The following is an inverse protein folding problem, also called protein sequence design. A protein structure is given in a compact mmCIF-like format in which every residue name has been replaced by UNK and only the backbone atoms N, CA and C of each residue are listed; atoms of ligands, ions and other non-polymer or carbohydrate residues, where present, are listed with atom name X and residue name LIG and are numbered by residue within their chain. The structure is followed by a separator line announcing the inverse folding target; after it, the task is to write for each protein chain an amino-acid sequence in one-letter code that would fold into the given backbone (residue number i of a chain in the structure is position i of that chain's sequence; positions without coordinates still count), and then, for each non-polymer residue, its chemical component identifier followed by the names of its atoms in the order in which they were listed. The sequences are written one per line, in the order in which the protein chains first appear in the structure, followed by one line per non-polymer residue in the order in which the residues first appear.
data_IF_093361137792
#
_entry.id   IF_093361137792
#
_cell.length_a   1.000
_cell.length_b   1.000
_cell.length_c   1.000
_cell.angle_alpha   90.00
_cell.angle_beta   90.00
_cell.angle_gamma   90.00
#
_symmetry.space_group_name_H-M   'P 1'
#
loop_
_entity.id
_entity.type
_entity.pdbx_description
1 polymer ?
#
# COMPACT_ATOMS: atom_id res chain seq x y z
N UNK A 1 -20.45 45.25 -25.54
CA UNK A 1 -21.16 44.38 -24.83
C UNK A 1 -20.61 43.78 -23.95
N UNK A 2 -21.06 43.41 -22.44
CA UNK A 2 -20.45 43.27 -21.35
C UNK A 2 -21.29 41.64 -21.29
N UNK A 3 -20.86 40.49 -20.81
CA UNK A 3 -21.76 39.30 -20.40
C UNK A 3 -21.15 39.19 -19.07
N UNK A 4 -22.14 39.68 -18.18
CA UNK A 4 -22.42 39.25 -16.95
C UNK A 4 -22.50 37.48 -16.18
N UNK A 5 -21.95 36.67 -16.57
CA UNK A 5 -22.14 35.47 -15.42
C UNK A 5 -21.84 35.53 -14.42
N UNK A 6 -23.47 35.70 -13.43
CA UNK A 6 -24.00 35.11 -12.26
C UNK A 6 -23.33 33.38 -12.06
N UNK A 7 -22.70 33.10 -10.82
CA UNK A 7 -22.34 31.77 -10.44
C UNK A 7 -22.68 32.11 -8.73
N UNK A 8 -23.92 31.34 -7.80
CA UNK A 8 -24.42 31.27 -6.67
C UNK A 8 -23.35 30.72 -5.88
N UNK A 9 -22.91 31.13 -4.42
CA UNK A 9 -21.67 30.92 -3.62
C UNK A 9 -22.80 29.54 -3.23
N UNK A 10 -21.99 28.78 -2.47
CA UNK A 10 -22.36 27.49 -1.57
C UNK A 10 -22.31 27.84 -0.48
N UNK A 11 -23.91 27.57 0.50
CA UNK A 11 -24.50 27.35 2.06
C UNK A 11 -22.99 27.68 2.61
N UNK A 12 -23.82 28.78 3.88
CA UNK A 12 -22.95 28.67 5.14
C UNK A 12 -23.89 28.24 6.32
N UNK A 13 -24.48 27.03 6.54
CA UNK A 13 -25.40 27.55 7.90
C UNK A 13 -24.57 26.53 9.03
N UNK A 14 -24.68 27.53 10.08
CA UNK A 14 -24.04 27.24 11.81
C UNK A 14 -25.62 27.41 11.89
N UNK A 15 -25.86 26.27 13.25
CA UNK A 15 -27.25 26.17 13.91
C UNK A 15 -25.98 25.48 15.18
N UNK A 16 -26.13 26.83 15.79
CA UNK A 16 -25.85 26.51 17.33
C UNK A 16 -27.26 25.89 18.71
N UNK A 17 -27.16 25.46 19.53
CA UNK A 17 -27.58 24.95 20.78
C UNK A 17 -28.74 24.44 20.80
N UNK A 18 -28.74 23.44 21.94
CA UNK A 18 -29.86 22.27 22.22
C UNK A 18 -29.52 21.64 23.31
N UNK A 19 -28.67 22.03 24.68
CA UNK A 19 -28.89 21.66 25.91
C UNK A 19 -30.63 21.34 26.77
N UNK A 20 -31.05 20.61 27.29
CA UNK A 20 -31.72 20.44 27.98
C UNK A 20 -31.40 19.59 29.44
N UNK A 21 -31.15 20.17 30.31
CA UNK A 21 -30.93 19.87 31.47
C UNK A 21 -32.11 19.18 32.25
N UNK A 22 -32.24 18.05 32.89
CA UNK A 22 -32.88 17.48 34.30
C UNK A 22 -34.60 17.52 33.87
N UNK A 23 -35.24 16.71 34.14
CA UNK A 23 -37.12 16.43 34.54
C UNK A 23 -36.52 15.21 34.96
N UNK A 24 -36.82 15.34 36.56
CA UNK A 24 -37.05 14.11 37.30
C UNK A 24 -38.76 12.98 37.45
N UNK A 25 -38.64 12.02 36.53
CA UNK A 25 -39.55 11.48 36.63
C UNK A 25 -39.76 9.94 36.56
N UNK A 26 -40.02 9.75 37.92
CA UNK A 26 -40.37 8.13 38.59
C UNK A 26 -41.26 7.43 37.59
N UNK A 27 -40.36 6.31 37.41
CA UNK A 27 -41.35 5.27 36.65
C UNK A 27 -40.71 3.20 36.73
N UNK A 28 -41.17 2.82 37.36
CA UNK A 28 -40.91 1.48 37.76
C UNK A 28 -41.01 0.47 36.52
N UNK A 29 -40.48 -0.60 36.90
CA UNK A 29 -40.22 -1.76 35.87
C UNK A 29 -39.66 -2.37 34.95
N UNK A 30 -38.42 -2.97 34.76
CA UNK A 30 -38.10 -4.25 34.90
C UNK A 30 -36.98 -4.48 34.89
N UNK A 31 -36.20 -5.28 35.83
CA UNK A 31 -34.81 -5.47 35.71
C UNK A 31 -35.11 -6.61 34.81
N UNK A 32 -34.66 -6.92 33.77
CA UNK A 32 -33.97 -7.73 32.77
C UNK A 32 -32.77 -8.06 32.29
N UNK A 33 -31.83 -8.81 33.19
CA UNK A 33 -30.79 -9.70 32.49
C UNK A 33 -29.47 -8.80 33.03
N UNK A 34 -28.92 -9.13 33.82
CA UNK A 34 -27.08 -8.93 33.47
C UNK A 34 -26.50 -9.48 32.06
N UNK A 35 -26.76 -8.91 31.47
CA UNK A 35 -25.37 -9.25 30.01
C UNK A 35 -24.46 -7.96 30.68
N UNK A 36 -23.56 -8.46 30.78
CA UNK A 36 -22.22 -7.33 30.80
C UNK A 36 -21.64 -7.62 29.14
N UNK A 37 -21.19 -6.25 28.33
CA UNK A 37 -21.14 -7.02 27.24
C UNK A 37 -19.28 -7.21 27.11
N UNK A 38 -19.24 -8.33 27.14
CA UNK A 38 -18.04 -9.08 27.18
C UNK A 38 -16.79 -8.75 26.02
N UNK A 39 -15.97 -7.85 26.98
CA UNK A 39 -15.10 -7.00 26.17
C UNK A 39 -14.60 -7.90 25.20
N UNK A 40 -14.51 -7.67 24.10
CA UNK A 40 -14.10 -7.80 22.81
C UNK A 40 -12.98 -8.02 22.53
N UNK A 41 -11.90 -8.94 23.16
CA UNK A 41 -10.63 -8.67 22.89
C UNK A 41 -10.37 -7.77 22.09
N UNK A 42 -9.15 -7.00 22.21
CA UNK A 42 -8.63 -6.27 21.09
C UNK A 42 -8.20 -6.70 19.51
N UNK A 43 -8.75 -6.17 18.48
CA UNK A 43 -8.34 -6.87 17.35
C UNK A 43 -6.64 -7.37 17.31
N UNK A 44 -6.22 -8.40 16.66
CA UNK A 44 -4.76 -8.65 16.83
C UNK A 44 -4.38 -7.90 15.71
N UNK A 45 -2.63 -7.26 15.86
CA UNK A 45 -2.39 -6.41 15.55
C UNK A 45 -1.88 -6.53 14.21
N UNK A 46 -2.28 -5.81 13.49
CA UNK A 46 -1.96 -5.87 11.60
C UNK A 46 -0.44 -6.64 11.65
N UNK A 47 -0.38 -8.26 11.01
CA UNK A 47 0.54 -8.81 10.67
C UNK A 47 2.02 -7.00 10.33
N UNK A 48 3.28 -7.26 10.91
CA UNK A 48 4.43 -6.68 10.96
C UNK A 48 4.75 -6.88 9.52
N UNK A 49 4.58 -5.43 9.25
CA UNK A 49 5.24 -5.84 7.14
C UNK A 49 5.94 -6.39 6.97
N UNK A 50 6.98 -6.93 7.86
CA UNK A 50 8.23 -7.83 7.43
C UNK A 50 7.84 -9.07 7.77
N UNK A 51 6.76 -9.85 8.44
CA UNK A 51 5.79 -10.82 8.73
C UNK A 51 5.00 -11.26 7.46
N UNK A 52 4.58 -10.54 6.81
CA UNK A 52 3.47 -10.67 5.94
C UNK A 52 4.58 -10.61 4.72
N UNK A 53 5.65 -9.75 4.30
CA UNK A 53 6.44 -10.04 3.18
C UNK A 53 7.30 -11.30 3.21
N UNK A 54 7.38 -12.12 4.42
CA UNK A 54 7.86 -13.10 4.34
C UNK A 54 6.84 -14.64 4.30
N UNK A 55 6.02 -14.29 4.77
CA UNK A 55 4.41 -15.68 4.32
C UNK A 55 4.09 -15.59 2.75
N UNK A 56 4.55 -14.76 1.96
CA UNK A 56 4.43 -13.92 0.64
C UNK A 56 5.31 -14.94 -0.72
N UNK A 57 6.58 -15.12 0.01
CA UNK A 57 7.65 -15.81 -0.62
C UNK A 57 7.90 -17.20 0.05
N UNK A 58 7.39 -18.53 -0.81
CA UNK A 58 7.70 -19.73 -1.04
C UNK A 58 9.01 -19.98 -0.12
N UNK A 59 8.64 -21.26 0.30
CA UNK A 59 9.81 -21.92 1.09
C UNK A 59 10.48 -22.47 -0.10
N UNK A 60 11.91 -22.71 0.30
CA UNK A 60 12.72 -23.27 -0.59
C UNK A 60 13.51 -22.73 -1.68
N UNK A 61 13.35 -21.49 -1.86
CA UNK A 61 13.80 -20.25 -2.42
C UNK A 61 15.39 -20.44 -2.20
N UNK A 62 16.83 -20.45 -2.85
CA UNK A 62 17.79 -19.68 -2.89
C UNK A 62 17.71 -18.64 -2.09
N UNK A 63 19.05 -18.25 -0.95
CA UNK A 63 19.31 -16.98 -0.17
C UNK A 63 19.20 -15.98 -0.96
N UNK A 64 20.09 -15.87 -2.24
CA UNK A 64 20.17 -14.87 -3.04
C UNK A 64 18.44 -14.37 -3.68
N UNK A 65 17.70 -15.44 -4.04
CA UNK A 65 16.63 -15.61 -4.81
C UNK A 65 15.50 -14.81 -3.95
N UNK A 66 15.66 -15.12 -2.33
CA UNK A 66 14.71 -14.52 -1.40
C UNK A 66 14.83 -13.29 -1.20
N UNK A 67 16.49 -12.92 -1.20
CA UNK A 67 16.91 -11.35 -1.22
C UNK A 67 15.72 -10.19 -2.31
N UNK A 68 16.02 -10.72 -3.43
CA UNK A 68 15.39 -10.23 -4.65
C UNK A 68 13.94 -10.16 -4.35
N UNK A 69 13.35 -10.91 -3.82
CA UNK A 69 11.74 -11.18 -3.83
C UNK A 69 11.26 -10.73 -2.83
N UNK A 70 12.10 -9.95 -1.24
CA UNK A 70 11.93 -9.68 -0.57
C UNK A 70 11.55 -7.91 -0.81
N UNK A 71 12.64 -8.11 -1.82
CA UNK A 71 13.02 -6.38 -1.92
C UNK A 71 11.40 -5.70 -2.53
N UNK A 72 11.03 -7.00 -3.56
CA UNK A 72 10.11 -6.69 -4.89
C UNK A 72 8.79 -6.67 -4.16
N UNK A 73 8.65 -7.46 -2.94
CA UNK A 73 7.63 -7.28 -1.64
C UNK A 73 7.40 -6.04 -1.20
N UNK A 74 8.49 -5.68 -0.87
CA UNK A 74 8.70 -4.52 0.86
C UNK A 74 7.96 -3.24 -1.12
N UNK A 75 8.70 -3.46 -2.13
CA UNK A 75 7.96 -1.87 -2.81
C UNK A 75 6.48 -2.56 -3.19
N UNK A 76 6.10 -4.06 -3.34
CA UNK A 76 5.02 -4.23 -3.96
C UNK A 76 3.77 -3.81 -2.58
N UNK A 77 4.02 -3.87 -1.68
CA UNK A 77 3.17 -3.47 0.20
C UNK A 77 3.11 -2.12 -0.31
N UNK A 78 4.25 -1.50 -0.10
CA UNK A 78 4.64 0.28 0.01
C UNK A 78 3.48 0.65 -1.07
N UNK A 79 3.78 0.53 -2.56
CA UNK A 79 2.69 0.72 -3.51
C UNK A 79 1.38 0.74 -3.27
N UNK A 80 0.87 -0.65 -2.34
CA UNK A 80 -0.62 -0.83 -2.12
C UNK A 80 -0.55 0.27 -0.94
N UNK A 81 -0.15 0.80 0.00
CA UNK A 81 -0.15 1.39 1.08
C UNK A 81 -0.42 2.91 0.60
N UNK A 82 0.31 2.77 -0.81
CA UNK A 82 0.26 4.48 -1.47
C UNK A 82 1.46 5.22 -0.31
N UNK A 83 2.58 4.78 0.65
CA UNK A 83 3.56 5.02 1.12
C UNK A 83 4.61 4.97 -0.08
N UNK A 84 4.55 5.81 -0.77
CA UNK A 84 5.55 6.14 -1.83
C UNK A 84 7.24 6.44 -2.10
N UNK A 85 7.26 7.19 -0.27
CA UNK A 85 8.22 7.46 0.13
C UNK A 85 8.70 6.07 0.33
N UNK A 86 8.34 5.04 1.06
CA UNK A 86 9.12 3.48 0.99
C UNK A 86 9.42 3.09 -0.42
N UNK A 87 8.24 2.72 -1.32
CA UNK A 87 8.26 2.31 -2.41
C UNK A 87 9.55 2.88 -2.64
N UNK A 88 9.95 4.55 -2.78
CA UNK A 88 10.91 5.02 -3.53
C UNK A 88 12.56 4.41 -2.88
N UNK A 89 12.13 4.35 -1.99
CA UNK A 89 13.63 4.00 -0.27
C UNK A 89 14.08 2.72 -1.17
N UNK A 90 13.25 1.60 -1.97
CA UNK A 90 13.58 -0.02 -2.37
C UNK A 90 14.16 0.52 -3.70
N UNK A 91 14.29 1.40 -4.68
CA UNK A 91 14.51 1.22 -5.69
C UNK A 91 16.05 2.05 -6.08
N UNK A 92 16.84 1.45 -7.06
CA UNK A 92 18.06 1.92 -7.24
C UNK A 92 18.41 3.18 -6.98
N UNK A 93 19.16 4.18 -7.17
CA UNK A 93 19.94 5.26 -6.81
C UNK A 93 19.20 5.94 -8.33
N UNK A 94 19.78 5.63 -9.71
CA UNK A 94 19.86 6.44 -10.44
C UNK A 94 18.58 6.38 -10.72
N UNK A 95 17.44 5.60 -10.70
CA UNK A 95 15.75 5.63 -10.93
C UNK A 95 15.43 6.75 -9.97
N UNK A 96 15.87 6.70 -8.88
CA UNK A 96 15.45 7.42 -7.74
C UNK A 96 15.38 9.09 -8.25
N UNK A 97 16.90 9.28 -8.68
CA UNK A 97 17.53 10.09 -9.07
C UNK A 97 16.51 11.02 -10.82
N UNK A 98 16.20 10.07 -11.50
CA UNK A 98 15.41 10.03 -12.98
C UNK A 98 13.80 10.39 -12.69
N UNK A 99 13.42 9.74 -11.53
CA UNK A 99 11.87 10.26 -11.48
C UNK A 99 11.90 11.45 -10.75
N UNK A 100 12.95 11.62 -9.48
CA UNK A 100 12.71 13.24 -8.64
C UNK A 100 13.12 14.72 -10.14
N UNK A 101 14.21 14.14 -10.95
CA UNK A 101 14.39 15.09 -12.44
C UNK A 101 12.66 15.08 -13.39
N UNK A 102 12.20 14.53 -12.97
CA UNK A 102 10.18 14.50 -13.91
C UNK A 102 9.58 14.83 -13.29
N UNK A 103 9.57 14.72 -11.78
CA UNK A 103 8.13 15.32 -11.17
C UNK A 103 8.56 16.06 -9.71
N UNK A 104 10.00 16.43 -10.16
CA UNK A 104 10.74 17.01 -8.67
C UNK A 104 10.99 16.24 -7.71
N UNK A 105 10.25 15.04 -7.25
CA UNK A 105 10.52 13.99 -6.56
C UNK A 105 10.48 12.66 -6.72
N UNK A 106 10.97 11.78 -6.18
CA UNK A 106 11.14 10.35 -6.70
C UNK A 106 8.93 9.98 -6.28
N UNK A 107 8.65 10.51 -5.15
CA UNK A 107 7.54 10.25 -4.45
C UNK A 107 6.74 10.00 -5.23
N UNK A 108 6.48 11.92 -5.40
CA UNK A 108 5.54 12.14 -6.75
C UNK A 108 5.28 11.81 -7.85
N UNK A 109 7.05 11.62 -8.49
CA UNK A 109 6.55 10.38 -10.02
C UNK A 109 5.65 9.13 -9.65
N UNK A 110 6.07 8.55 -8.58
CA UNK A 110 5.29 7.20 -8.12
C UNK A 110 3.80 7.52 -7.36
N UNK A 111 3.50 8.67 -7.55
CA UNK A 111 2.64 9.19 -7.14
C UNK A 111 0.95 9.27 -8.15
N UNK A 112 2.14 9.95 -9.34
CA UNK A 112 1.60 9.87 -10.53
C UNK A 112 1.37 8.90 -11.42
N UNK A 113 2.09 8.40 -11.41
CA UNK A 113 2.07 6.73 -12.33
C UNK A 113 0.83 6.04 -11.59
N UNK A 114 0.62 5.78 -9.74
CA UNK A 114 -0.20 5.34 -9.37
C UNK A 114 -1.50 5.64 -9.11
N UNK A 115 -1.35 7.30 -9.58
CA UNK A 115 -3.36 8.10 -9.73
C UNK A 115 -4.29 7.00 -10.71
N UNK A 116 -5.25 7.28 -9.85
CA UNK A 116 -6.13 6.31 -10.17
C UNK A 116 -6.07 4.70 -11.18
N UNK A 117 -5.04 4.27 -10.57
CA UNK A 117 -4.82 2.86 -10.77
C UNK A 117 -5.40 1.93 -9.92
N UNK A 118 -5.82 0.84 -9.64
CA UNK A 118 -6.06 -0.05 -8.65
C UNK A 118 -4.88 -0.43 -8.14
N UNK A 119 -4.13 0.07 -7.31
CA UNK A 119 -3.02 -0.74 -6.07
C UNK A 119 -3.46 -1.26 -5.07
N UNK A 120 -4.41 -2.01 -4.69
CA UNK A 120 -4.79 -2.66 -3.83
C UNK A 120 -4.67 -4.22 -4.61
N UNK A 121 -4.56 -4.51 -5.51
CA UNK A 121 -3.59 -6.00 -6.30
C UNK A 121 -2.66 -6.11 -5.88
N UNK A 122 -1.63 -5.17 -5.70
CA UNK A 122 -0.31 -5.25 -4.96
C UNK A 122 -0.34 -5.99 -3.25
N UNK A 123 -1.41 -5.92 -2.86
CA UNK A 123 -1.75 -5.88 -1.23
C UNK A 123 -1.57 -7.45 -0.93
N UNK A 124 -2.31 -8.16 -1.85
CA UNK A 124 -2.10 -9.24 -2.16
C UNK A 124 -1.43 -10.30 -2.66
N UNK A 125 -0.47 -9.73 -3.18
CA UNK A 125 0.32 -10.07 -4.35
C UNK A 125 1.23 -11.61 -3.53
N UNK A 126 1.71 -12.70 -3.88
CA UNK A 126 2.72 -13.67 -3.45
C UNK A 126 3.93 -13.94 -5.20
N UNK A 127 4.87 -14.16 -4.38
CA UNK A 127 6.24 -14.69 -4.99
C UNK A 127 6.08 -15.96 -6.28
N UNK A 128 5.40 -16.22 -7.33
CA UNK A 128 5.37 -17.28 -7.96
C UNK A 128 6.85 -17.94 -8.69
N UNK A 129 7.39 -17.22 -9.02
CA UNK A 129 9.41 -17.50 -9.13
C UNK A 129 9.72 -16.08 -8.92
N UNK A 130 11.17 -16.79 -9.04
CA UNK A 130 12.35 -15.70 -9.38
C UNK A 130 13.09 -16.25 -9.79
N UNK A 131 13.77 -15.63 -11.30
CA UNK A 131 14.95 -15.92 -12.14
C UNK A 131 16.32 -14.98 -11.75
N UNK A 132 17.01 -15.38 -11.51
CA UNK A 132 19.08 -14.22 -11.69
C UNK A 132 19.66 -15.06 -12.70
N UNK A 133 19.92 -13.81 -13.27
CA UNK A 133 21.42 -13.61 -14.55
C UNK A 133 22.04 -12.63 -14.09
N UNK A 134 23.46 -12.95 -13.90
CA UNK A 134 24.39 -11.81 -13.00
C UNK A 134 23.63 -11.41 -11.50
N UNK A 135 24.06 -10.33 -12.11
CA UNK A 135 23.17 -9.19 -10.90
C UNK A 135 21.60 -8.33 -10.95
N UNK A 136 20.77 -9.27 -12.17
CA UNK A 136 19.40 -8.65 -11.97
C UNK A 136 18.59 -9.97 -11.93
N UNK A 137 17.74 -9.84 -11.75
CA UNK A 137 16.83 -11.19 -11.46
C UNK A 137 15.31 -10.67 -11.26
N UNK A 138 14.69 -11.17 -12.31
CA UNK A 138 13.35 -11.05 -12.52
C UNK A 138 12.44 -11.40 -11.33
N UNK A 139 11.80 -11.21 -10.71
CA UNK A 139 10.39 -12.22 -9.57
C UNK A 139 8.86 -11.99 -10.59
N UNK A 140 8.30 -12.63 -10.22
CA UNK A 140 7.22 -13.00 -10.83
C UNK A 140 6.13 -12.83 -9.49
N UNK A 141 4.86 -11.98 -9.45
CA UNK A 141 3.87 -11.47 -8.51
C UNK A 141 2.87 -12.50 -8.98
N UNK A 142 1.93 -12.83 -8.38
CA UNK A 142 0.73 -13.60 -8.49
C UNK A 142 -0.05 -13.06 -7.54
N UNK A 143 -1.27 -13.34 -7.65
CA UNK A 143 -2.39 -12.99 -6.58
C UNK A 143 -3.04 -14.57 -6.35
N UNK A 144 -3.32 -15.04 -4.86
CA UNK A 144 -3.60 -15.90 -4.23
C UNK A 144 -4.84 -16.32 -4.97
N UNK A 145 -4.97 -17.49 -5.97
CA UNK A 145 -5.90 -17.99 -6.58
C UNK A 145 -6.05 -17.25 -8.24
N UNK A 146 -5.47 -16.45 -8.43
CA UNK A 146 -5.94 -15.32 -9.57
C UNK A 146 -4.41 -15.95 -10.75
N UNK A 147 -4.69 -15.59 -12.33
CA UNK A 147 -4.27 -15.13 -13.54
C UNK A 147 -3.22 -14.55 -13.51
N UNK A 148 -3.46 -13.03 -12.61
CA UNK A 148 -3.11 -11.89 -12.90
C UNK A 148 -1.65 -11.99 -12.30
N UNK A 149 -0.68 -12.22 -13.16
CA UNK A 149 0.96 -12.15 -12.83
C UNK A 149 1.85 -10.67 -13.58
N UNK A 150 2.28 -10.12 -12.80
CA UNK A 150 3.69 -9.39 -13.07
C UNK A 150 4.98 -9.55 -12.89
N UNK A 151 5.89 -9.25 -13.97
CA UNK A 151 7.07 -9.29 -13.50
C UNK A 151 7.94 -7.89 -12.79
N UNK A 152 8.31 -8.07 -12.01
CA UNK A 152 9.27 -6.44 -11.64
C UNK A 152 10.37 -7.47 -11.81
N UNK A 153 11.94 -6.12 -11.47
CA UNK A 153 12.81 -6.35 -11.55
C UNK A 153 13.46 -6.09 -10.64
N UNK A 154 14.68 -6.92 -9.74
CA UNK A 154 15.54 -6.33 -8.80
C UNK A 154 17.02 -6.33 -9.36
N UNK A 155 17.52 -5.29 -8.62
CA UNK A 155 19.22 -4.94 -9.13
C UNK A 155 20.10 -5.57 -8.26
N UNK A 156 21.17 -6.44 -8.19
CA UNK A 156 22.34 -6.77 -6.89
C UNK A 156 22.78 -5.35 -7.09
N UNK A 157 23.42 -4.12 -5.91
CA UNK A 157 24.11 -2.78 -6.25
C UNK A 157 24.48 -3.01 -4.97
N UNK A 158 25.90 -3.20 -5.05
CA UNK A 158 27.22 -3.37 -3.81
C UNK A 158 25.99 -4.68 -2.73
N UNK A 159 25.93 -5.38 -3.24
CA UNK A 159 25.59 -6.72 -2.64
C UNK A 159 24.28 -6.29 -1.70
N UNK A 160 23.45 -5.32 -1.80
CA UNK A 160 22.25 -5.34 -1.92
C UNK A 160 21.08 -5.28 -2.81
N UNK A 161 20.24 -6.02 -3.35
CA UNK A 161 19.00 -6.31 -3.73
C UNK A 161 18.22 -4.52 -4.33
N UNK A 162 18.11 -4.04 -4.95
CA UNK A 162 16.96 -2.89 -5.12
C UNK A 162 16.03 -3.18 -6.45
N UNK A 163 15.20 -2.37 -6.42
CA UNK A 163 14.22 -2.47 -7.47
C UNK A 163 14.36 -1.24 -8.52
N UNK A 164 14.44 -2.15 -9.76
CA UNK A 164 14.89 -1.69 -10.99
C UNK A 164 14.21 -1.29 -11.84
N UNK A 165 13.21 -0.59 -12.66
CA UNK A 165 12.68 -0.44 -13.89
C UNK A 165 13.02 -0.67 -15.04
N UNK A 166 13.08 -2.48 -15.58
CA UNK A 166 13.95 -2.54 -16.86
C UNK A 166 12.98 -2.57 -17.79
N UNK A 167 12.64 -2.66 -19.33
CA UNK A 167 12.12 -3.24 -20.17
C UNK A 167 11.85 -4.74 -19.97
N UNK A 168 10.39 -5.59 -20.38
CA UNK A 168 10.23 -6.89 -20.07
C UNK A 168 11.22 -7.44 -21.09
N UNK A 169 11.63 -7.59 -21.90
CA UNK A 169 12.57 -8.33 -23.14
C UNK A 169 14.28 -8.25 -21.93
N UNK A 170 14.35 -7.31 -21.07
CA UNK A 170 15.32 -7.73 -20.50
C UNK A 170 15.77 -8.34 -19.13
N UNK A 171 14.15 -8.33 -18.14
CA UNK A 171 13.62 -9.12 -17.31
C UNK A 171 13.92 -10.85 -17.38
N UNK A 172 14.81 -11.24 -16.73
CA UNK A 172 15.54 -12.92 -16.86
C UNK A 172 14.52 -13.65 -16.50
#
# INVERSE_FOLDING_TARGET
MRTTSRRPAVLLLVLLAGIPAAGCGKGELVLDGDREPASAAPPAPAPSSSAAVRAAIPDGLAAPERGAAEIVLKYARAVADGDYARACATRVRAERTRLARASGTCERALLLNFRGRPRELFATMEVAAVRIRGDLAGVDLRQPGGRTELTLAARRVRERWRVEDVPDARKP
#
